data_IF_785895330891
#
_entry.id   IF_785895330891
#
_cell.length_a   1.000
_cell.length_b   1.000
_cell.length_c   1.000
_cell.angle_alpha   90.00
_cell.angle_beta   90.00
_cell.angle_gamma   90.00
#
_symmetry.space_group_name_H-M   'P 1'
#
loop_
_entity.id
_entity.type
_entity.pdbx_description
1 polymer ?
#
# COMPACT_ATOMS: atom_id res chain seq x y z
N UNK A 1 -0.10 -15.33 18.55
CA UNK A 1 -0.03 -16.53 17.36
C UNK A 1 -0.90 -15.77 15.93
N UNK A 2 0.08 -15.36 15.06
CA UNK A 2 -0.01 -14.53 14.33
C UNK A 2 -1.01 -14.95 13.30
N UNK A 3 -2.12 -15.04 13.31
CA UNK A 3 -3.40 -15.76 12.60
C UNK A 3 -3.68 -14.86 11.34
N UNK A 4 -3.01 -13.53 11.33
CA UNK A 4 -3.64 -12.29 10.31
C UNK A 4 -2.86 -12.80 9.03
N UNK A 5 -2.48 -13.52 8.56
CA UNK A 5 -2.19 -13.63 7.43
C UNK A 5 -2.77 -13.05 6.04
N UNK A 6 -4.51 -12.59 5.74
CA UNK A 6 -4.79 -12.23 4.88
C UNK A 6 -4.22 -10.50 5.35
N UNK A 7 -3.51 -10.10 6.18
CA UNK A 7 -3.55 -8.92 6.38
C UNK A 7 -1.96 -8.78 5.59
N UNK A 8 -1.36 -9.48 5.90
CA UNK A 8 -0.01 -9.10 5.71
C UNK A 8 -0.16 -9.71 4.15
N UNK A 9 -0.79 -10.37 3.53
CA UNK A 9 -1.00 -10.38 2.41
C UNK A 9 -1.67 -9.18 1.69
N UNK A 10 -3.07 -8.58 2.33
CA UNK A 10 -2.76 -7.14 1.55
C UNK A 10 -2.21 -6.08 2.04
N UNK A 11 -1.51 -5.71 2.97
CA UNK A 11 -0.69 -5.22 3.66
C UNK A 11 0.99 -4.88 2.75
N UNK A 12 1.19 -6.31 1.91
CA UNK A 12 2.84 -5.97 1.32
C UNK A 12 2.03 -6.58 0.19
N UNK A 13 1.19 -7.36 -0.56
CA UNK A 13 0.71 -8.09 -2.35
C UNK A 13 0.23 -6.87 -3.04
N UNK A 14 -0.50 -5.47 -2.43
CA UNK A 14 -0.97 -4.41 -3.20
C UNK A 14 0.17 -3.61 -3.36
N UNK A 15 1.08 -3.09 -2.57
CA UNK A 15 2.14 -2.26 -2.56
C UNK A 15 3.05 -3.08 -3.81
N UNK A 16 3.70 -4.32 -3.17
CA UNK A 16 4.38 -4.70 -3.84
C UNK A 16 4.09 -5.12 -5.90
N UNK A 17 2.11 -5.03 -6.02
CA UNK A 17 1.81 -4.93 -7.11
C UNK A 17 1.86 -3.28 -7.94
N UNK A 18 2.06 -2.07 -7.16
CA UNK A 18 1.89 -1.12 -7.35
C UNK A 18 2.58 -0.69 -7.95
N UNK A 19 4.02 -1.06 -7.39
CA UNK A 19 5.34 -0.68 -7.65
C UNK A 19 5.72 -1.48 -8.70
N UNK A 20 5.16 -2.72 -8.39
CA UNK A 20 5.75 -3.69 -10.38
C UNK A 20 5.21 -2.53 -11.71
N UNK A 21 3.44 -2.61 -11.19
CA UNK A 21 2.44 -2.45 -12.00
C UNK A 21 3.22 -0.61 -12.60
N UNK A 22 3.89 -0.09 -12.14
CA UNK A 22 4.21 1.32 -12.00
C UNK A 22 5.47 1.12 -12.78
N UNK A 23 6.63 0.67 -12.37
CA UNK A 23 7.89 0.37 -13.13
C UNK A 23 7.14 -0.55 -14.42
N UNK A 24 6.37 -0.92 -14.71
CA UNK A 24 6.64 -1.68 -15.83
C UNK A 24 5.74 -0.93 -16.78
N UNK A 25 4.91 -0.02 -16.34
CA UNK A 25 3.94 0.89 -17.42
C UNK A 25 4.66 2.03 -17.72
N UNK A 26 5.57 2.50 -17.01
CA UNK A 26 6.02 3.56 -16.91
C UNK A 26 7.66 4.22 -16.96
N UNK A 27 7.90 2.52 -16.93
CA UNK A 27 9.72 2.36 -17.48
C UNK A 27 9.96 2.48 -18.56
N UNK A 28 8.45 1.50 -19.34
CA UNK A 28 8.77 1.50 -21.13
C UNK A 28 8.47 2.72 -21.63
N UNK A 29 7.88 3.75 -20.79
CA UNK A 29 7.63 5.03 -21.69
C UNK A 29 7.93 5.73 -20.87
N UNK A 30 9.75 6.25 -21.74
CA UNK A 30 10.15 7.11 -21.04
C UNK A 30 9.30 8.67 -21.31
N UNK A 31 8.25 8.43 -20.79
CA UNK A 31 7.44 9.93 -20.54
C UNK A 31 7.58 10.57 -19.94
N UNK A 32 7.91 12.08 -20.11
CA UNK A 32 8.10 13.40 -19.69
C UNK A 32 7.03 14.25 -19.43
N UNK A 33 6.87 14.62 -18.29
CA UNK A 33 5.68 15.66 -17.57
C UNK A 33 6.23 16.59 -17.84
N UNK A 34 6.07 17.63 -18.43
CA UNK A 34 6.67 18.86 -18.30
C UNK A 34 7.97 19.48 -18.37
N UNK A 35 8.74 18.16 -19.05
CA UNK A 35 10.28 18.11 -18.67
C UNK A 35 10.96 17.16 -17.69
N UNK A 36 9.64 16.65 -16.65
CA UNK A 36 10.12 15.90 -15.42
C UNK A 36 10.08 14.22 -15.78
N UNK A 37 10.51 13.71 -15.50
CA UNK A 37 10.48 11.95 -16.08
C UNK A 37 9.44 11.76 -15.04
N UNK A 38 8.19 10.85 -15.06
CA UNK A 38 7.00 10.78 -14.91
C UNK A 38 7.47 9.46 -13.82
N UNK A 39 7.95 8.89 -13.98
CA UNK A 39 8.45 7.25 -12.92
C UNK A 39 9.02 8.25 -11.21
N UNK A 40 9.50 9.48 -11.33
CA UNK A 40 9.77 10.10 -10.13
C UNK A 40 8.14 10.92 -9.26
N UNK A 41 7.11 10.99 -10.27
CA UNK A 41 5.91 11.72 -9.74
C UNK A 41 5.46 9.96 -9.75
N UNK A 42 5.68 9.25 -10.24
CA UNK A 42 4.85 7.70 -10.04
C UNK A 42 5.26 7.32 -8.46
N UNK A 43 7.26 7.09 -7.86
CA UNK A 43 7.22 6.93 -6.56
C UNK A 43 6.88 7.75 -5.89
N UNK A 44 6.77 9.16 -5.73
CA UNK A 44 6.06 9.98 -5.12
C UNK A 44 4.21 9.55 -4.89
N UNK A 45 3.79 9.01 -5.21
CA UNK A 45 2.42 8.81 -5.72
C UNK A 45 2.50 7.17 -4.76
N UNK A 46 3.62 6.41 -5.03
CA UNK A 46 3.79 5.34 -4.12
C UNK A 46 3.95 5.55 -2.64
N UNK A 47 4.48 6.73 -2.01
CA UNK A 47 4.56 6.88 -0.50
C UNK A 47 3.12 7.42 0.07
N UNK A 48 2.20 7.96 -0.58
CA UNK A 48 1.17 7.74 -0.06
C UNK A 48 0.05 6.38 0.04
N UNK A 49 0.53 6.05 -1.37
CA UNK A 49 -0.21 4.31 -1.38
C UNK A 49 -0.06 3.67 -0.34
N UNK A 50 1.18 3.51 -0.16
CA UNK A 50 1.74 2.62 0.34
C UNK A 50 0.96 2.73 2.31
N UNK A 51 1.21 3.91 2.60
CA UNK A 51 0.92 4.59 3.93
C UNK A 51 -0.73 4.16 3.77
N UNK A 52 -1.52 4.23 2.85
CA UNK A 52 -3.43 4.16 2.81
C UNK A 52 -2.84 2.47 2.22
N UNK A 53 -2.28 1.81 1.86
CA UNK A 53 -2.83 0.13 2.09
C UNK A 53 -2.11 -0.54 3.85
N UNK A 54 -1.36 0.28 4.32
CA UNK A 54 -1.03 -0.09 5.79
C UNK A 54 -2.13 0.31 6.97
N UNK A 55 -2.99 1.52 6.04
CA UNK A 55 -4.03 2.16 7.14
C UNK A 55 -4.86 1.57 6.85
N UNK A 56 -5.92 0.78 5.45
CA UNK A 56 -6.38 0.07 4.61
C UNK A 56 -6.64 -1.80 5.13
N UNK A 57 -5.44 -1.95 5.36
CA UNK A 57 -5.13 -3.31 6.06
C UNK A 57 -5.54 -3.16 7.74
N UNK A 58 -4.67 -2.13 8.39
CA UNK A 58 -5.41 -1.76 9.69
C UNK A 58 -6.43 -1.99 10.15
N UNK A 59 -7.47 -0.78 9.21
CA UNK A 59 -9.21 0.06 9.29
C UNK A 59 -9.95 -1.48 9.09
N UNK A 60 -9.65 -2.46 8.35
CA UNK A 60 -10.53 -3.84 7.90
C UNK A 60 -9.95 -4.89 8.44
N UNK A 61 -8.60 -5.16 8.82
CA UNK A 61 -8.84 -6.37 9.36
C UNK A 61 -8.10 -6.66 10.73
N UNK A 62 -7.43 -5.65 10.99
CA UNK A 62 -7.13 -5.22 12.88
C UNK A 62 -8.33 -4.50 14.04
N UNK A 63 -9.27 -4.30 13.17
CA UNK A 63 -10.25 -3.65 13.69
C UNK A 63 -11.20 -4.37 14.18
N UNK A 64 -11.12 -5.75 13.06
CA UNK A 64 -12.01 -6.80 13.32
C UNK A 64 -11.79 -7.76 14.10
N UNK A 65 -10.28 -7.92 14.55
CA UNK A 65 -9.77 -8.71 15.27
C UNK A 65 -9.61 -8.20 17.05
N UNK A 66 -9.64 -6.88 17.21
CA UNK A 66 -9.87 -6.28 18.63
C UNK A 66 -11.20 -5.82 18.92
N UNK A 67 -11.91 -6.55 19.16
CA UNK A 67 -13.28 -5.46 19.44
C UNK A 67 -12.81 -5.15 21.16
N UNK A 68 -12.13 -3.87 21.07
CA UNK A 68 -12.35 -2.94 22.67
C UNK A 68 -11.86 -3.86 23.90
N UNK A 69 -10.52 -3.62 23.96
CA UNK A 69 -10.60 -3.86 25.53
C UNK A 69 -10.54 -2.95 26.23
N UNK A 70 -11.89 -2.76 26.47
CA UNK A 70 -12.61 -1.54 27.03
C UNK A 70 -13.35 -2.37 27.86
N UNK A 71 -13.74 -3.32 28.37
CA UNK A 71 -14.50 -3.90 29.20
C UNK A 71 -13.49 -4.24 29.99
N UNK A 72 -13.22 -4.11 31.25
CA UNK A 72 -12.59 -4.50 32.49
C UNK A 72 -11.16 -3.78 33.15
N UNK A 73 -10.72 -2.89 32.99
CA UNK A 73 -9.86 -2.24 34.24
C UNK A 73 -10.15 -1.38 34.96
#
# INVERSE_FOLDING_TARGET
MIRSWPSVVIGFVVPTFAILGGIFTFGRIHAVLFGFPVVFLWTFVCFPFTTLCLWVSWRFFDRSHYPDEEKTA
#
